data_IF_367158760529
#
_entry.id   IF_367158760529
#
_cell.length_a   1.000
_cell.length_b   1.000
_cell.length_c   1.000
_cell.angle_alpha   90.00
_cell.angle_beta   90.00
_cell.angle_gamma   90.00
#
_symmetry.space_group_name_H-M   'P 1'
#
loop_
_entity.id
_entity.type
_entity.pdbx_description
1 polymer ?
#
# COMPACT_ATOMS: atom_id res chain seq x y z
N UNK A 1 48.60 -35.02 25.74
CA UNK A 1 47.46 -34.93 24.91
C UNK A 1 46.66 -33.63 25.62
N UNK A 2 46.14 -32.40 24.40
CA UNK A 2 46.37 -31.04 24.75
C UNK A 2 44.53 -30.77 23.78
N UNK A 3 43.15 -31.10 24.07
CA UNK A 3 42.26 -30.98 23.70
C UNK A 3 42.09 -29.68 24.29
N UNK A 4 42.03 -28.65 22.40
CA UNK A 4 41.81 -27.38 22.67
C UNK A 4 40.08 -27.73 22.67
N UNK A 5 39.31 -27.16 23.32
CA UNK A 5 37.61 -27.06 23.27
C UNK A 5 37.32 -25.78 22.44
N UNK A 6 37.17 -25.33 21.71
CA UNK A 6 37.11 -24.47 20.79
C UNK A 6 36.00 -23.94 20.96
N UNK A 7 35.69 -23.13 21.38
CA UNK A 7 33.79 -22.53 21.92
C UNK A 7 33.43 -21.56 20.47
N UNK A 8 32.81 -21.94 19.61
CA UNK A 8 32.66 -20.78 18.53
C UNK A 8 31.31 -20.14 19.46
N UNK A 9 31.58 -19.06 19.96
CA UNK A 9 30.74 -18.12 19.86
C UNK A 9 29.55 -17.74 18.95
N UNK A 10 29.00 -18.16 18.47
CA UNK A 10 27.75 -18.00 17.99
C UNK A 10 27.15 -16.55 18.16
N UNK A 11 27.59 -15.09 18.10
CA UNK A 11 27.19 -14.11 18.41
C UNK A 11 25.72 -13.93 17.21
N UNK A 12 24.26 -14.72 17.21
CA UNK A 12 23.34 -13.73 16.70
C UNK A 12 22.77 -13.05 17.04
N UNK A 13 23.07 -11.67 16.56
CA UNK A 13 22.84 -10.01 16.54
C UNK A 13 21.85 -10.18 15.62
N UNK A 14 20.61 -10.76 15.62
CA UNK A 14 19.30 -10.49 14.67
C UNK A 14 19.01 -9.08 15.66
N UNK A 15 19.77 -8.36 15.14
CA UNK A 15 19.04 -6.52 15.66
C UNK A 15 18.55 -6.79 13.92
N UNK A 16 17.31 -6.92 14.04
CA UNK A 16 16.05 -6.91 13.02
C UNK A 16 15.87 -5.39 14.19
N UNK A 17 16.68 -4.17 13.62
CA UNK A 17 16.22 -3.04 14.83
C UNK A 17 14.70 -2.64 14.14
N UNK A 18 13.58 -2.46 14.91
CA UNK A 18 12.34 -1.92 14.38
C UNK A 18 12.49 -1.07 12.77
N UNK A 19 11.64 -1.76 11.91
CA UNK A 19 12.11 -1.38 10.55
C UNK A 19 11.55 0.42 10.72
N UNK A 20 10.76 0.61 11.10
CA UNK A 20 10.81 1.95 11.18
C UNK A 20 10.86 2.55 13.42
N UNK A 21 11.80 3.73 13.13
CA UNK A 21 11.94 4.51 14.58
C UNK A 21 10.82 5.36 14.59
N UNK A 22 10.66 5.46 16.08
CA UNK A 22 9.79 7.02 16.90
C UNK A 22 9.41 7.82 15.96
N UNK A 23 10.90 8.42 15.55
CA UNK A 23 11.31 9.57 14.89
C UNK A 23 10.91 9.52 13.16
N UNK A 24 11.08 8.43 12.76
CA UNK A 24 10.75 8.20 11.28
C UNK A 24 9.16 8.10 11.04
N UNK A 25 8.47 7.08 11.84
CA UNK A 25 7.20 7.23 12.18
C UNK A 25 6.59 8.67 12.14
N UNK A 26 6.86 9.46 13.20
CA UNK A 26 6.03 10.68 13.14
C UNK A 26 6.62 11.82 11.84
N UNK A 27 7.89 11.43 10.91
CA UNK A 27 7.27 12.08 9.80
C UNK A 27 6.94 11.66 9.18
N UNK A 28 6.48 10.30 8.92
CA UNK A 28 5.83 9.60 8.12
C UNK A 28 4.19 10.25 8.54
N UNK A 29 3.52 10.24 9.72
CA UNK A 29 2.30 10.70 9.53
C UNK A 29 2.06 12.09 9.54
N UNK A 30 3.49 13.11 9.67
CA UNK A 30 3.63 14.26 9.33
C UNK A 30 3.48 14.41 7.64
N UNK A 31 4.11 13.75 6.88
CA UNK A 31 3.42 13.27 5.60
C UNK A 31 2.69 12.89 5.00
N UNK A 32 1.59 11.77 6.10
CA UNK A 32 0.52 11.27 5.45
C UNK A 32 -0.69 12.87 4.67
N UNK A 33 -1.02 13.34 5.69
CA UNK A 33 -1.98 14.51 5.14
C UNK A 33 -1.25 15.22 3.66
N UNK A 34 -0.26 15.01 3.28
CA UNK A 34 0.05 15.58 1.98
C UNK A 34 0.06 14.77 1.02
N UNK A 35 -0.96 13.72 1.00
CA UNK A 35 -0.89 12.54 -0.33
C UNK A 35 -1.93 12.81 -0.68
N UNK A 36 -2.11 13.83 -1.64
CA UNK A 36 -2.88 14.29 -2.20
C UNK A 36 -2.82 14.14 -4.40
N UNK A 37 -2.07 13.46 -4.35
CA UNK A 37 -1.46 13.51 -5.75
C UNK A 37 -0.64 11.92 -6.05
N UNK A 38 -0.54 11.47 -6.86
CA UNK A 38 0.23 10.68 -7.14
C UNK A 38 1.81 10.33 -6.79
N UNK A 39 2.42 11.80 -7.25
CA UNK A 39 3.85 11.64 -6.88
C UNK A 39 4.02 12.23 -5.54
N UNK A 40 3.22 12.57 -4.69
CA UNK A 40 2.93 12.59 -3.12
C UNK A 40 2.89 10.78 -2.73
N UNK A 41 2.32 10.16 -3.43
CA UNK A 41 2.13 9.18 -2.93
C UNK A 41 3.62 7.80 -3.47
N UNK A 42 4.34 8.26 -4.44
CA UNK A 42 5.36 7.98 -4.67
C UNK A 42 6.66 8.42 -3.63
N UNK A 43 6.56 9.40 -4.02
CA UNK A 43 7.65 10.26 -2.71
C UNK A 43 7.61 9.52 -1.18
N UNK A 44 6.13 9.49 -1.01
CA UNK A 44 5.97 8.77 0.35
C UNK A 44 6.34 7.36 -0.03
N UNK A 45 5.70 6.43 -0.40
CA UNK A 45 6.68 5.11 -0.68
C UNK A 45 8.41 4.92 -0.31
N UNK A 46 9.24 6.06 -1.45
CA UNK A 46 10.11 5.67 -1.12
C UNK A 46 10.78 6.17 0.35
N UNK A 47 9.98 6.68 0.73
CA UNK A 47 10.54 7.67 2.05
C UNK A 47 10.22 6.56 3.43
N UNK A 48 9.32 6.08 3.74
CA UNK A 48 8.30 6.00 4.73
C UNK A 48 7.40 4.79 4.57
N UNK A 49 7.49 3.47 3.51
CA UNK A 49 7.35 2.55 3.26
C UNK A 49 7.34 1.55 3.99
N UNK A 50 8.64 1.40 5.39
CA UNK A 50 8.71 1.14 5.96
C UNK A 50 8.37 1.19 7.41
N UNK A 51 7.44 2.63 7.63
CA UNK A 51 6.85 2.59 8.53
C UNK A 51 5.34 2.78 8.36
N UNK A 52 4.31 1.99 7.07
CA UNK A 52 3.78 2.11 6.22
C UNK A 52 2.78 0.74 7.01
N UNK A 53 2.10 0.50 8.49
CA UNK A 53 1.96 -0.15 9.49
C UNK A 53 0.90 0.47 10.68
N UNK A 54 -0.43 -0.63 10.78
CA UNK A 54 -1.55 0.07 12.05
C UNK A 54 -1.91 1.50 11.03
N UNK A 55 -2.23 2.27 12.04
CA UNK A 55 -2.95 3.25 11.41
C UNK A 55 -2.40 4.12 10.76
N UNK A 56 -1.30 4.33 10.65
CA UNK A 56 -0.42 5.21 9.44
C UNK A 56 -1.54 4.44 8.06
N UNK A 57 -0.88 2.96 7.98
CA UNK A 57 -1.40 2.53 6.92
C UNK A 57 -2.69 2.37 6.38
N UNK A 58 -3.51 2.66 7.72
CA UNK A 58 -4.83 2.75 7.42
C UNK A 58 -5.65 4.09 7.09
N UNK A 59 -4.74 5.02 7.21
CA UNK A 59 -4.60 5.97 6.15
C UNK A 59 -4.07 6.53 5.30
N UNK A 60 -2.93 5.79 4.65
CA UNK A 60 -2.11 5.58 3.86
C UNK A 60 -3.70 5.26 2.78
N UNK A 61 -4.43 4.13 2.90
CA UNK A 61 -5.41 3.48 1.90
C UNK A 61 -5.91 4.19 1.71
N UNK A 62 -6.59 5.05 2.57
CA UNK A 62 -7.55 6.50 2.45
C UNK A 62 -7.45 7.28 1.06
N UNK A 63 -6.16 7.94 1.71
CA UNK A 63 -5.37 8.61 1.30
C UNK A 63 -5.70 8.22 -0.72
N UNK A 64 -4.92 6.68 -0.93
CA UNK A 64 -4.60 6.26 -1.96
C UNK A 64 -6.15 6.09 -2.66
N UNK A 65 -7.11 5.34 -2.01
CA UNK A 65 -8.60 5.21 -2.66
C UNK A 65 -8.86 6.20 -2.98
N UNK A 66 -9.01 8.07 -2.40
CA UNK A 66 -9.44 9.32 -2.76
C UNK A 66 -8.93 9.08 -3.57
N UNK A 67 -7.27 9.35 -4.06
CA UNK A 67 -7.11 9.19 -5.38
C UNK A 67 -7.64 8.42 -6.43
N UNK A 68 -7.51 7.36 -6.32
CA UNK A 68 -8.61 6.05 -7.21
C UNK A 68 -10.04 6.38 -7.56
N UNK A 69 -10.36 7.14 -6.60
CA UNK A 69 -12.37 7.40 -6.93
C UNK A 69 -12.15 9.02 -7.23
N UNK A 70 -11.25 9.76 -6.86
CA UNK A 70 -12.09 11.32 -6.93
C UNK A 70 -10.55 11.56 -8.12
N UNK A 71 -10.12 11.42 -8.45
CA UNK A 71 -8.76 11.40 -9.56
C UNK A 71 -8.50 10.67 -10.25
N UNK A 72 -9.57 9.19 -11.03
CA UNK A 72 -8.75 8.24 -11.67
C UNK A 72 -8.45 8.45 -12.95
N UNK A 73 -9.36 9.88 -13.43
CA UNK A 73 -8.44 10.82 -14.48
C UNK A 73 -6.92 10.93 -14.83
N UNK A 74 -6.48 11.12 -13.48
CA UNK A 74 -4.72 11.33 -13.43
C UNK A 74 -3.90 9.97 -13.30
N UNK A 75 -4.55 9.27 -13.76
CA UNK A 75 -4.35 7.51 -13.39
C UNK A 75 -3.01 7.09 -14.06
N UNK A 76 -2.91 8.17 -15.31
CA UNK A 76 -1.92 8.13 -16.51
C UNK A 76 -0.59 8.18 -15.70
N UNK A 77 -0.49 9.49 -14.60
CA UNK A 77 0.79 10.15 -13.87
C UNK A 77 1.19 9.01 -13.04
N UNK A 78 0.30 7.87 -12.46
CA UNK A 78 0.55 6.88 -11.49
C UNK A 78 1.17 5.78 -12.81
N UNK A 79 0.75 5.62 -13.91
CA UNK A 79 1.33 4.71 -14.88
C UNK A 79 2.51 4.81 -15.08
N UNK A 80 3.09 6.33 -15.14
CA UNK A 80 4.50 6.99 -15.72
C UNK A 80 5.15 6.76 -14.74
N UNK A 81 4.71 6.65 -13.04
CA UNK A 81 5.92 6.11 -12.18
C UNK A 81 6.15 4.95 -12.12
N UNK A 82 4.58 4.05 -12.22
CA UNK A 82 4.89 2.67 -11.96
C UNK A 82 5.80 2.33 -13.18
N UNK A 83 5.61 2.55 -14.21
CA UNK A 83 6.73 2.24 -15.87
C UNK A 83 8.41 2.30 -15.22
N UNK A 84 8.57 3.25 -14.07
CA UNK A 84 9.98 3.41 -13.39
C UNK A 84 10.41 2.75 -12.35
N UNK A 85 8.92 2.71 -11.86
CA UNK A 85 9.18 1.74 -9.96
C UNK A 85 7.58 0.74 -9.83
N UNK A 86 7.89 -0.35 -10.58
CA UNK A 86 6.85 -1.32 -10.58
C UNK A 86 6.64 -1.61 -9.37
N UNK A 87 7.22 -1.71 -8.32
CA UNK A 87 7.01 -2.08 -6.99
C UNK A 87 5.67 -0.69 -6.51
N UNK A 88 5.90 0.50 -6.47
CA UNK A 88 4.66 1.23 -6.50
C UNK A 88 3.51 0.84 -6.63
N UNK A 89 3.77 0.16 -7.97
CA UNK A 89 2.28 -0.50 -8.73
C UNK A 89 2.34 -1.47 -7.36
N UNK A 90 2.76 -2.66 -7.11
CA UNK A 90 2.29 -3.80 -6.43
C UNK A 90 2.01 -2.89 -4.56
N UNK A 91 2.58 -1.99 -4.24
CA UNK A 91 2.37 -0.91 -3.12
C UNK A 91 0.73 -0.30 -3.12
N UNK A 92 0.56 0.53 -4.03
CA UNK A 92 -0.95 0.99 -4.74
C UNK A 92 -1.81 -0.17 -4.09
N UNK A 93 -1.75 -1.22 -4.56
CA UNK A 93 -2.15 -2.37 -4.77
C UNK A 93 -2.92 -3.33 -3.78
N UNK A 94 -1.82 -3.09 -2.73
CA UNK A 94 -1.89 -4.07 -1.58
C UNK A 94 -2.39 -3.30 -0.38
N UNK A 95 -2.53 -1.71 -0.65
CA UNK A 95 -3.65 -0.32 -0.02
C UNK A 95 -5.16 -0.86 -0.75
N UNK A 96 -5.32 -1.32 -1.51
CA UNK A 96 -6.89 -2.15 -1.45
C UNK A 96 -7.28 -2.70 -1.26
N UNK A 97 -6.13 -4.04 -0.51
CA UNK A 97 -6.92 -4.96 0.29
C UNK A 97 -7.04 -4.93 1.95
N UNK A 98 -6.91 -2.85 2.32
CA UNK A 98 -7.23 -2.86 3.38
C UNK A 98 -8.89 -2.75 3.60
N UNK A 99 -9.54 -2.60 4.73
CA UNK A 99 -10.79 -2.59 5.06
C UNK A 99 -11.08 -0.77 5.02
N UNK A 100 -11.76 -0.73 3.61
CA UNK A 100 -11.95 0.59 2.73
C UNK A 100 -13.10 1.20 3.35
N UNK A 101 -13.81 1.72 2.58
CA UNK A 101 -15.53 1.96 2.31
C UNK A 101 -15.82 0.86 0.85
N UNK A 102 -17.18 0.25 1.18
CA UNK A 102 -17.34 -0.38 0.41
C UNK A 102 -17.77 0.04 -1.04
N UNK A 103 -18.07 1.19 -1.07
CA UNK A 103 -18.56 1.78 -2.34
C UNK A 103 -17.46 2.30 -3.14
N UNK A 104 -16.70 2.69 -2.42
CA UNK A 104 -15.22 3.47 -2.77
C UNK A 104 -14.28 1.66 -3.59
N UNK A 105 -14.24 0.81 -2.97
CA UNK A 105 -13.62 -0.51 -3.62
C UNK A 105 -14.49 -0.96 -4.84
N UNK A 106 -15.50 -0.64 -4.81
CA UNK A 106 -16.61 -0.92 -6.05
C UNK A 106 -16.57 -0.06 -7.08
N UNK A 107 -16.11 1.31 -6.50
CA UNK A 107 -15.57 2.01 -7.94
C UNK A 107 -14.50 1.65 -8.54
N UNK A 108 -13.91 1.40 -7.71
CA UNK A 108 -11.95 0.85 -8.25
C UNK A 108 -12.05 -0.37 -9.31
N UNK A 109 -13.07 -1.46 -8.68
CA UNK A 109 -13.59 -2.47 -9.74
C UNK A 109 -14.11 -2.33 -10.88
N UNK A 110 -15.43 -1.21 -10.53
CA UNK A 110 -16.00 -0.85 -12.09
C UNK A 110 -14.99 0.03 -13.10
N UNK A 111 -14.07 0.75 -12.41
CA UNK A 111 -13.30 1.84 -12.93
C UNK A 111 -12.31 0.97 -13.91
N UNK A 112 -11.61 0.24 -13.28
CA UNK A 112 -10.21 -0.43 -13.44
C UNK A 112 -10.93 -1.22 -14.94
N UNK A 113 -12.10 -1.89 -14.71
CA UNK A 113 -12.62 -2.92 -15.67
C UNK A 113 -12.73 -2.28 -16.93
N UNK A 114 -13.77 -0.89 -17.22
CA UNK A 114 -14.10 -0.15 -17.95
C UNK A 114 -13.79 0.86 -18.53
N UNK A 115 -13.17 1.81 -17.61
CA UNK A 115 -12.83 3.01 -18.13
C UNK A 115 -11.42 3.22 -17.85
N UNK A 116 -10.58 2.39 -17.52
CA UNK A 116 -9.10 2.74 -17.75
C UNK A 116 -8.31 2.69 -19.12
N UNK A 117 -7.68 4.09 -19.25
CA UNK A 117 -7.56 4.61 -20.08
C UNK A 117 -6.08 4.86 -20.12
N UNK A 118 -5.42 4.20 -19.86
CA UNK A 118 -3.77 3.86 -19.53
C UNK A 118 -3.40 2.86 -20.39
N UNK A 119 -1.74 3.20 -20.85
CA UNK A 119 -0.88 2.45 -21.59
C UNK A 119 -0.83 0.66 -21.11
N UNK A 120 -0.73 1.32 -19.68
CA UNK A 120 -0.37 -0.04 -18.65
C UNK A 120 -1.80 -0.57 -18.08
N UNK A 121 -2.11 -1.75 -19.22
CA UNK A 121 -3.39 -2.84 -19.16
C UNK A 121 -2.99 -3.73 -17.64
N UNK A 122 -1.86 -4.03 -17.35
CA UNK A 122 -1.27 -4.58 -16.08
C UNK A 122 -1.63 -4.15 -14.88
N UNK A 123 -1.58 -2.86 -14.80
CA UNK A 123 -1.43 -1.79 -13.72
C UNK A 123 -3.63 -1.85 -13.60
N UNK A 124 -4.12 -1.71 -14.62
CA UNK A 124 -5.62 -1.76 -14.70
C UNK A 124 -5.99 -3.00 -14.13
N UNK A 125 -5.34 -4.00 -14.21
CA UNK A 125 -5.88 -5.67 -14.30
C UNK A 125 -5.62 -5.75 -12.78
N UNK A 126 -4.37 -5.17 -12.24
CA UNK A 126 -3.79 -5.33 -10.56
C UNK A 126 -5.35 -4.70 -9.68
N UNK A 127 -5.28 -3.55 -9.78
CA UNK A 127 -6.21 -2.47 -9.07
C UNK A 127 -7.56 -3.46 -9.95
N UNK A 128 -8.07 -4.10 -10.61
CA UNK A 128 -9.48 -4.56 -11.09
C UNK A 128 -9.41 -5.87 -9.46
N UNK A 129 -8.53 -6.56 -9.92
CA UNK A 129 -8.04 -8.47 -9.39
C UNK A 129 -8.17 -7.94 -7.81
N UNK A 130 -7.56 -6.81 -7.18
CA UNK A 130 -7.48 -6.55 -5.88
C UNK A 130 -8.37 -6.53 -5.26
N UNK A 131 -9.85 -5.45 -6.00
CA UNK A 131 -11.16 -5.47 -5.64
C UNK A 131 -11.48 -5.76 -5.58
N UNK A 132 -11.99 -6.75 -6.80
CA UNK A 132 -12.89 -8.26 -6.90
C UNK A 132 -12.70 -9.06 -5.57
N UNK A 133 -11.10 -9.36 -5.07
CA UNK A 133 -10.79 -9.69 -4.37
C UNK A 133 -11.42 -9.72 -3.15
N UNK A 134 -10.84 -8.34 -2.43
CA UNK A 134 -11.46 -7.90 -1.41
C UNK A 134 -12.82 -7.52 -0.96
N UNK A 135 -13.44 -7.41 -2.10
CA UNK A 135 -15.25 -6.71 -1.52
C UNK A 135 -16.31 -8.14 -1.28
N UNK A 136 -16.19 -9.48 -1.65
CA UNK A 136 -16.84 -10.04 -0.44
C UNK A 136 -16.58 -10.34 1.07
N UNK A 137 -15.35 -9.78 1.82
CA UNK A 137 -15.40 -10.29 2.49
C UNK A 137 -15.88 -8.56 3.27
N UNK A 138 -15.15 -7.58 2.65
CA UNK A 138 -15.74 -6.27 3.31
C UNK A 138 -17.36 -6.40 2.90
N UNK A 139 -18.12 -7.10 1.81
CA UNK A 139 -19.70 -7.01 2.18
C UNK A 139 -20.06 -8.03 3.32
N UNK A 140 -19.29 -8.79 3.95
CA UNK A 140 -19.53 -9.73 5.13
C UNK A 140 -19.74 -9.05 6.27
N UNK A 141 -18.25 -8.05 6.48
CA UNK A 141 -18.19 -7.73 7.28
C UNK A 141 -19.40 -6.60 7.83
N UNK A 142 -19.67 -5.69 6.41
CA UNK A 142 -20.39 -4.85 6.68
C UNK A 142 -22.04 -5.47 7.35
N UNK A 143 -22.82 -6.53 6.71
CA UNK A 143 -23.88 -6.83 7.29
C UNK A 143 -23.74 -7.24 8.51
N UNK A 144 -22.45 -7.56 8.73
CA UNK A 144 -22.39 -7.93 10.17
C UNK A 144 -22.30 -6.82 11.46
N UNK A 145 -22.11 -5.77 10.79
CA UNK A 145 -21.80 -4.24 11.76
C UNK A 145 -23.85 -3.81 11.61
N UNK A 146 -24.24 -4.11 10.96
CA UNK A 146 -25.24 -3.50 11.03
C UNK A 146 -26.52 -3.96 11.03
N UNK A 147 -26.55 -5.52 11.49
CA UNK A 147 -27.46 -6.65 11.88
C UNK A 147 -27.56 -6.54 13.50
#
# INVERSE_FOLDING_TARGET
MKWIIMVLVFSFSNVYAEDCSQQDFDKADMALDSLASWKAVDDFYSRHSQCDVGYLREGTSEKIIRLLVDRWGELNELSALVKRKPALGDYVVDHIGEILDVKDVEIVRDYSASHCHIDSKDLCKKLHDAAVYILPYMSSQYQYLNN
#
